data_IF_920499995079
#
_entry.id   IF_920499995079
#
_cell.length_a   1.000
_cell.length_b   1.000
_cell.length_c   1.000
_cell.angle_alpha   90.00
_cell.angle_beta   90.00
_cell.angle_gamma   90.00
#
_symmetry.space_group_name_H-M   'P 1'
#
loop_
_entity.id
_entity.type
_entity.pdbx_description
1 polymer ?
#
# COMPACT_ATOMS: atom_id res chain seq x y z
N UNK A 1 -6.29 14.82 -3.86
CA UNK A 1 -7.07 14.15 -4.81
C UNK A 1 -6.77 12.55 -5.26
N UNK A 2 -7.04 11.63 -5.22
CA UNK A 2 -7.07 9.80 -4.16
C UNK A 2 -7.33 9.80 -5.50
N UNK A 3 -7.14 8.84 -6.27
CA UNK A 3 -7.06 7.43 -7.55
C UNK A 3 -8.63 6.50 -6.59
N UNK A 4 -8.95 6.00 -6.98
CA UNK A 4 -9.30 4.89 -7.05
C UNK A 4 -9.40 3.97 -7.81
N UNK A 5 -8.85 2.45 -7.51
CA UNK A 5 -8.70 1.70 -8.17
C UNK A 5 -9.46 0.15 -7.73
N UNK A 6 -9.79 -0.29 -8.76
CA UNK A 6 -10.56 -1.62 -8.76
C UNK A 6 -9.87 -2.65 -8.90
N UNK A 7 -10.08 -3.68 -7.94
CA UNK A 7 -9.09 -4.89 -8.06
C UNK A 7 -9.96 -6.19 -7.82
N UNK A 8 -9.80 -6.60 -8.78
CA UNK A 8 -10.26 -8.27 -9.30
C UNK A 8 -9.15 -9.11 -8.86
N UNK A 9 -9.83 -10.31 -8.60
CA UNK A 9 -9.28 -11.42 -7.76
C UNK A 9 -10.02 -12.59 -8.10
N UNK A 10 -9.55 -13.95 -8.98
CA UNK A 10 -9.87 -14.80 -8.74
C UNK A 10 -8.98 -15.79 -8.32
N UNK A 11 -9.35 -16.85 -7.76
CA UNK A 11 -8.78 -18.47 -7.83
C UNK A 11 -9.85 -19.17 -8.12
N UNK A 12 -9.36 -20.16 -9.07
CA UNK A 12 -10.12 -21.35 -9.07
C UNK A 12 -9.44 -22.84 -9.40
N UNK A 13 -10.23 -23.87 -8.66
CA UNK A 13 -9.60 -24.95 -8.48
C UNK A 13 -10.47 -26.00 -9.39
N UNK A 14 -10.15 -26.67 -10.08
CA UNK A 14 -10.58 -27.83 -11.19
C UNK A 14 -10.50 -28.81 -10.71
N UNK A 15 -11.43 -30.04 -10.55
CA UNK A 15 -10.89 -31.15 -10.20
C UNK A 15 -11.26 -32.06 -10.84
N UNK A 16 -10.20 -33.22 -11.35
CA UNK A 16 -10.83 -34.27 -12.46
C UNK A 16 -11.93 -35.18 -12.08
N UNK A 17 -12.16 -35.47 -10.91
CA UNK A 17 -13.65 -36.01 -10.69
C UNK A 17 -14.23 -34.83 -9.70
N UNK A 18 -16.07 -35.52 -9.43
CA UNK A 18 -16.62 -35.47 -8.39
C UNK A 18 -15.83 -35.35 -6.90
N UNK A 19 -15.59 -34.39 -6.15
CA UNK A 19 -14.83 -34.20 -4.83
C UNK A 19 -16.22 -33.79 -3.85
N UNK A 20 -15.96 -34.03 -2.66
CA UNK A 20 -16.16 -33.51 -1.27
C UNK A 20 -15.70 -32.38 -0.69
N UNK A 21 -16.23 -30.74 -0.97
CA UNK A 21 -15.43 -30.24 -0.48
C UNK A 21 -15.34 -30.11 1.45
N UNK A 22 -14.90 -30.27 2.26
CA UNK A 22 -14.91 -30.26 3.35
C UNK A 22 -15.15 -28.55 3.73
N UNK A 23 -15.05 -28.24 5.37
CA UNK A 23 -15.22 -26.93 5.57
C UNK A 23 -13.90 -26.13 5.05
N UNK A 24 -14.38 -25.26 4.56
CA UNK A 24 -13.49 -24.00 3.79
C UNK A 24 -13.54 -22.73 4.80
N UNK A 25 -12.24 -21.99 4.77
CA UNK A 25 -12.15 -20.93 5.33
C UNK A 25 -11.54 -19.61 4.38
N UNK A 26 -12.46 -18.86 4.11
CA UNK A 26 -11.83 -17.71 3.24
C UNK A 26 -11.07 -15.96 3.99
N UNK A 27 -10.18 -15.87 3.68
CA UNK A 27 -9.43 -14.82 4.25
C UNK A 27 -9.37 -13.47 3.42
N UNK A 28 -9.84 -12.91 2.61
CA UNK A 28 -9.45 -12.35 1.13
C UNK A 28 -10.74 -11.10 1.41
N UNK A 29 -10.83 -10.50 2.75
CA UNK A 29 -11.51 -9.48 3.57
C UNK A 29 -10.62 -8.62 4.14
N UNK A 30 -10.57 -7.26 3.48
CA UNK A 30 -9.93 -6.17 4.35
C UNK A 30 -9.63 -6.59 5.57
N UNK A 31 -8.95 -6.54 6.71
CA UNK A 31 -8.75 -6.38 7.86
C UNK A 31 -9.27 -5.29 8.19
N UNK A 32 -9.71 -4.68 9.84
CA UNK A 32 -10.83 -3.76 10.18
C UNK A 32 -9.87 -2.25 10.32
N UNK A 33 -8.75 -2.83 10.20
CA UNK A 33 -7.37 -1.86 10.61
C UNK A 33 -6.61 -1.25 9.66
N UNK A 34 -7.54 -1.94 8.22
CA UNK A 34 -6.46 -1.11 6.87
C UNK A 34 -6.72 0.51 6.50
N UNK A 35 -5.56 0.99 6.34
CA UNK A 35 -5.65 2.82 6.28
C UNK A 35 -6.27 2.98 4.93
N UNK A 36 -5.96 2.34 4.33
CA UNK A 36 -6.13 2.51 2.68
C UNK A 36 -8.16 2.19 2.93
N UNK A 37 -8.87 3.42 2.52
CA UNK A 37 -10.10 3.01 2.51
C UNK A 37 -10.57 2.40 1.12
N UNK A 38 -11.35 1.30 2.02
CA UNK A 38 -11.95 0.69 1.04
C UNK A 38 -13.51 0.85 0.35
N UNK A 39 -13.90 1.06 -0.63
CA UNK A 39 -15.06 1.77 -0.90
C UNK A 39 -16.46 0.91 -1.25
N UNK A 40 -16.16 0.01 -2.24
CA UNK A 40 -16.67 -1.66 -1.96
C UNK A 40 -15.75 -2.78 -1.73
N UNK A 41 -16.57 -3.77 -1.65
CA UNK A 41 -15.83 -5.11 -1.55
C UNK A 41 -17.15 -5.99 -1.82
N UNK A 42 -16.82 -7.53 -2.58
CA UNK A 42 -17.74 -8.28 -2.96
C UNK A 42 -16.59 -9.32 -2.62
N UNK A 43 -17.09 -10.87 -2.49
CA UNK A 43 -17.43 -12.37 -2.46
C UNK A 43 -18.27 -12.81 -3.28
N UNK A 44 -17.46 -13.88 -4.38
CA UNK A 44 -18.12 -14.87 -4.81
C UNK A 44 -17.34 -16.01 -5.02
N UNK A 45 -18.46 -17.17 -4.67
CA UNK A 45 -17.89 -18.25 -4.35
C UNK A 45 -18.46 -19.05 -5.08
N UNK A 46 -18.02 -19.66 -6.02
CA UNK A 46 -18.65 -21.03 -6.68
C UNK A 46 -18.34 -22.83 -5.90
N UNK A 47 -18.91 -23.70 -6.22
CA UNK A 47 -20.31 -23.80 -6.65
C UNK A 47 -21.08 -22.76 -5.19
N UNK A 48 -22.60 -22.74 -5.99
CA UNK A 48 -23.31 -20.82 -5.40
C UNK A 48 -24.09 -21.76 -4.34
N UNK A 49 -24.73 -23.30 -4.38
CA UNK A 49 -24.95 -23.91 -3.21
C UNK A 49 -24.78 -24.22 -1.87
N UNK A 50 -23.43 -23.00 -1.45
CA UNK A 50 -23.04 -23.35 0.06
C UNK A 50 -23.84 -22.62 1.00
N UNK A 51 -23.15 -22.74 2.35
CA UNK A 51 -23.13 -22.41 3.54
C UNK A 51 -21.99 -21.03 3.83
N UNK A 52 -22.57 -20.00 3.98
CA UNK A 52 -20.88 -19.35 4.34
C UNK A 52 -21.55 -18.56 5.80
N UNK A 53 -20.44 -18.02 6.13
CA UNK A 53 -20.90 -17.58 7.88
C UNK A 53 -19.53 -16.60 8.12
N UNK A 54 -19.89 -15.49 8.12
CA UNK A 54 -18.89 -14.40 8.58
C UNK A 54 -18.56 -14.63 10.34
N UNK A 55 -17.34 -14.65 10.43
CA UNK A 55 -16.90 -14.47 11.57
C UNK A 55 -15.27 -13.38 11.50
N UNK A 56 -15.00 -13.12 12.73
CA UNK A 56 -13.30 -12.69 13.12
C UNK A 56 -12.82 -13.72 14.38
N UNK A 57 -11.33 -13.85 13.24
CA UNK A 57 -10.66 -14.91 14.16
C UNK A 57 -10.08 -14.21 15.59
N UNK A 58 -9.53 -15.02 16.38
CA UNK A 58 -8.79 -14.42 17.40
C UNK A 58 -8.48 -13.22 17.29
N UNK A 59 -7.64 -12.95 16.37
CA UNK A 59 -7.05 -11.68 16.03
C UNK A 59 -7.80 -10.77 14.99
N UNK A 60 -9.01 -10.71 14.91
CA UNK A 60 -10.05 -9.74 14.79
C UNK A 60 -10.11 -9.86 13.06
N UNK A 61 -9.19 -10.42 12.39
CA UNK A 61 -8.85 -10.73 11.00
C UNK A 61 -10.63 -11.39 10.30
N UNK A 62 -10.94 -10.97 9.10
CA UNK A 62 -11.88 -11.25 8.76
C UNK A 62 -12.64 -12.80 7.84
N UNK A 63 -13.22 -13.67 8.33
CA UNK A 63 -12.77 -15.28 8.00
C UNK A 63 -14.34 -15.30 7.04
N UNK A 64 -14.38 -15.82 6.14
CA UNK A 64 -15.62 -16.63 5.63
C UNK A 64 -15.79 -17.91 5.80
N UNK A 65 -16.59 -18.41 6.50
CA UNK A 65 -16.34 -20.22 6.62
C UNK A 65 -17.33 -20.64 5.74
N UNK A 66 -17.03 -21.55 4.81
CA UNK A 66 -17.97 -22.48 4.38
C UNK A 66 -18.14 -23.97 4.59
N UNK A 67 -19.22 -24.35 4.06
CA UNK A 67 -20.06 -25.54 3.83
C UNK A 67 -20.42 -25.98 2.61
N UNK A 68 -20.02 -26.88 1.68
CA UNK A 68 -20.40 -27.29 0.60
C UNK A 68 -21.35 -28.86 0.89
N UNK A 69 -22.87 -29.00 0.63
CA UNK A 69 -23.53 -29.86 0.92
C UNK A 69 -23.56 -30.84 -0.46
N UNK A 70 -23.27 -30.26 -1.38
CA UNK A 70 -22.76 -31.35 -2.87
C UNK A 70 -21.90 -31.57 -3.44
N UNK A 71 -21.42 -32.68 -3.73
CA UNK A 71 -19.99 -32.78 -4.67
C UNK A 71 -19.78 -31.80 -5.64
N UNK A 72 -18.43 -31.47 -6.02
CA UNK A 72 -18.14 -30.77 -7.03
C UNK A 72 -17.13 -30.93 -7.54
N UNK A 73 -17.15 -30.68 -9.11
CA UNK A 73 -15.77 -30.83 -10.10
C UNK A 73 -15.30 -29.18 -9.85
N UNK A 74 -15.66 -28.47 -9.49
CA UNK A 74 -14.36 -26.98 -9.02
C UNK A 74 -15.08 -26.67 -7.43
N UNK A 75 -14.29 -25.41 -7.78
CA UNK A 75 -14.52 -24.64 -6.43
C UNK A 75 -13.66 -22.98 -6.70
N UNK A 76 -14.29 -22.03 -7.00
CA UNK A 76 -13.74 -20.84 -7.34
C UNK A 76 -14.07 -19.52 -6.33
N UNK A 77 -13.27 -18.85 -6.19
CA UNK A 77 -13.03 -17.61 -5.10
C UNK A 77 -12.92 -16.38 -5.92
N UNK A 78 -14.02 -15.41 -6.41
CA UNK A 78 -13.74 -14.03 -6.42
C UNK A 78 -14.06 -13.45 -5.64
N UNK A 79 -12.97 -12.56 -5.89
CA UNK A 79 -13.03 -10.83 -5.04
C UNK A 79 -12.63 -9.65 -5.92
N UNK A 80 -13.98 -9.08 -5.95
CA UNK A 80 -14.08 -7.19 -6.51
C UNK A 80 -13.63 -6.53 -5.25
N UNK A 81 -12.78 -5.57 -5.15
CA UNK A 81 -12.32 -4.83 -4.34
C UNK A 81 -12.28 -3.38 -5.22
N UNK A 82 -12.43 -2.08 -4.47
CA UNK A 82 -12.47 -0.48 -5.05
C UNK A 82 -11.91 -0.16 -3.83
N UNK A 83 -10.82 0.42 -3.83
CA UNK A 83 -10.02 0.73 -3.11
C UNK A 83 -9.39 2.10 -3.14
N UNK A 84 -9.57 3.45 -2.21
CA UNK A 84 -8.71 4.84 -2.90
C UNK A 84 -7.69 4.59 -1.96
N UNK A 85 -6.92 4.89 -2.93
CA UNK A 85 -5.47 5.16 -3.40
C UNK A 85 -4.94 6.89 -2.83
N UNK A 86 -5.22 7.03 -1.34
CA UNK A 86 -5.05 8.26 -1.15
C UNK A 86 -3.53 8.12 -0.51
N UNK A 87 -1.91 8.63 -0.78
CA UNK A 87 -0.87 8.69 -0.61
C UNK A 87 -0.79 9.25 1.07
N UNK A 88 -0.71 8.39 2.03
CA UNK A 88 0.13 9.06 3.32
C UNK A 88 1.32 8.79 3.35
N UNK A 89 1.85 9.67 4.19
CA UNK A 89 3.25 9.48 4.83
C UNK A 89 2.96 8.40 5.62
N UNK A 90 4.42 7.28 5.60
CA UNK A 90 4.36 5.72 6.25
C UNK A 90 5.08 5.97 7.67
N UNK A 91 5.39 7.49 7.32
CA UNK A 91 6.40 7.81 9.05
C UNK A 91 5.74 8.69 9.62
N UNK A 92 4.07 8.51 9.60
CA UNK A 92 3.13 9.90 10.19
C UNK A 92 2.60 9.14 11.71
N UNK A 93 3.12 8.97 12.70
CA UNK A 93 3.08 8.87 13.49
C UNK A 93 3.91 9.15 15.19
N UNK A 94 3.76 9.01 15.93
CA UNK A 94 4.75 9.34 16.98
C UNK A 94 4.86 7.68 17.94
N UNK A 95 6.19 7.59 18.67
CA UNK A 95 6.84 6.78 19.26
C UNK A 95 6.42 8.34 20.95
N UNK A 96 6.39 6.51 21.63
CA UNK A 96 6.57 7.33 23.10
C UNK A 96 7.93 7.19 23.27
N UNK A 97 8.60 8.24 24.53
CA UNK A 97 9.48 8.35 24.61
C UNK A 97 10.66 7.00 25.16
N UNK A 98 10.13 6.57 25.69
CA UNK A 98 10.66 5.18 25.87
C UNK A 98 11.04 4.00 24.64
N UNK A 99 10.26 3.93 23.53
CA UNK A 99 10.60 3.73 22.60
C UNK A 99 11.40 4.41 21.30
N UNK A 100 11.68 5.65 21.42
CA UNK A 100 12.12 6.45 20.44
C UNK A 100 13.86 6.04 20.46
N UNK A 101 14.33 5.25 20.52
CA UNK A 101 15.13 4.55 20.74
C UNK A 101 15.61 2.82 21.00
N UNK A 102 15.90 2.00 19.75
CA UNK A 102 15.88 0.79 20.11
C UNK A 102 17.53 0.68 20.95
N UNK A 103 17.62 -0.18 21.58
CA UNK A 103 16.65 -1.33 22.02
C UNK A 103 15.98 -0.87 23.44
N UNK A 104 14.85 -1.06 23.15
CA UNK A 104 13.85 -0.49 24.16
C UNK A 104 12.87 -2.07 24.82
N UNK A 105 12.37 -1.88 26.09
CA UNK A 105 11.22 -2.71 26.78
C UNK A 105 9.70 -2.08 26.56
N UNK A 106 9.07 -3.05 26.20
CA UNK A 106 7.62 -3.08 26.48
C UNK A 106 7.45 -3.20 28.12
N UNK A 107 6.22 -2.35 28.37
CA UNK A 107 5.67 -2.12 29.75
C UNK A 107 5.26 -3.14 30.14
N UNK A 108 5.48 -4.13 31.38
CA UNK A 108 5.08 -5.54 31.40
C UNK A 108 3.56 -6.26 31.24
N UNK A 109 2.66 -5.28 31.51
CA UNK A 109 0.96 -5.50 30.79
C UNK A 109 1.28 -5.68 29.24
N UNK A 110 1.71 -4.62 28.46
CA UNK A 110 1.54 -4.87 26.96
C UNK A 110 2.41 -6.00 26.74
N UNK A 111 3.25 -5.96 27.49
CA UNK A 111 4.04 -7.28 26.94
C UNK A 111 3.44 -8.95 26.86
N UNK A 112 2.69 -8.77 27.83
CA UNK A 112 1.72 -9.90 28.42
C UNK A 112 0.79 -10.02 27.26
N UNK A 113 -0.12 -8.85 26.92
CA UNK A 113 -0.51 -8.95 25.80
C UNK A 113 -0.21 -8.92 24.26
N UNK A 114 1.11 -8.67 24.47
CA UNK A 114 1.66 -8.78 23.24
C UNK A 114 2.96 -10.65 22.85
N UNK A 115 1.86 -11.11 23.69
CA UNK A 115 3.18 -12.76 23.98
C UNK A 115 3.26 -13.57 22.70
N UNK A 116 2.20 -13.54 22.07
CA UNK A 116 2.07 -14.58 20.98
C UNK A 116 2.81 -13.78 19.80
N UNK A 117 2.99 -12.51 19.92
CA UNK A 117 3.71 -11.78 18.62
C UNK A 117 5.38 -11.33 19.14
N UNK A 118 5.66 -12.18 20.44
CA UNK A 118 7.18 -11.75 20.74
C UNK A 118 7.52 -13.91 20.64
N UNK A 119 6.62 -14.36 20.36
CA UNK A 119 6.97 -16.16 20.45
C UNK A 119 8.39 -16.51 19.09
N UNK A 120 9.18 -17.12 19.96
CA UNK A 120 10.40 -17.04 18.94
C UNK A 120 10.28 -18.37 18.34
N UNK A 121 10.88 -18.48 17.35
CA UNK A 121 11.15 -19.86 16.66
C UNK A 121 12.96 -20.10 17.56
N UNK A 122 13.10 -21.79 18.00
CA UNK A 122 14.16 -21.67 18.28
C UNK A 122 15.05 -21.03 16.81
N UNK A 123 16.32 -20.29 17.55
CA UNK A 123 17.50 -20.24 16.44
C UNK A 123 18.36 -21.60 16.08
N UNK A 124 18.30 -21.42 14.82
CA UNK A 124 18.58 -22.55 13.49
C UNK A 124 20.29 -21.97 13.44
N UNK A 125 21.43 -22.54 12.60
CA UNK A 125 22.89 -22.28 12.43
C UNK A 125 22.86 -20.99 11.81
N UNK A 126 22.07 -20.90 10.70
CA UNK A 126 22.01 -19.85 9.55
C UNK A 126 21.57 -18.38 9.90
N UNK A 127 20.44 -18.54 11.08
CA UNK A 127 19.95 -17.37 11.30
C UNK A 127 20.46 -16.92 12.40
N UNK A 128 20.73 -18.10 13.21
CA UNK A 128 21.48 -17.66 14.62
C UNK A 128 22.38 -16.83 14.32
N UNK A 129 23.92 -17.02 13.03
CA UNK A 129 24.61 -16.13 12.81
C UNK A 129 24.18 -15.23 12.37
N UNK A 130 23.32 -15.24 10.99
CA UNK A 130 22.67 -13.98 10.54
C UNK A 130 22.21 -12.90 11.80
N UNK A 131 21.38 -12.91 13.19
CA UNK A 131 20.99 -12.82 13.97
C UNK A 131 22.25 -11.72 14.98
N UNK A 132 23.19 -12.65 14.54
CA UNK A 132 24.51 -12.14 15.13
C UNK A 132 24.91 -10.61 14.46
N UNK A 133 24.99 -10.92 13.38
CA UNK A 133 25.24 -9.80 12.42
C UNK A 133 24.44 -8.37 12.10
N UNK A 134 23.23 -8.55 13.40
CA UNK A 134 22.34 -7.07 13.34
C UNK A 134 23.08 -6.61 14.40
N UNK A 135 22.99 -5.24 13.92
CA UNK A 135 23.77 -4.27 15.09
C UNK A 135 22.62 -4.24 16.03
N UNK A 136 22.38 -4.20 17.37
CA UNK A 136 21.66 -3.90 18.35
C UNK A 136 22.24 -2.66 19.13
N UNK A 137 23.61 -1.47 18.59
CA UNK A 137 24.05 -0.76 19.36
C UNK A 137 22.53 0.12 19.56
N UNK A 138 22.36 1.43 20.64
CA UNK A 138 22.10 2.38 20.89
C UNK A 138 21.22 3.18 19.79
N UNK A 139 20.41 3.45 19.13
CA UNK A 139 20.66 4.24 17.57
C UNK A 139 18.46 4.30 18.04
N UNK A 140 17.94 5.50 17.02
CA UNK A 140 16.97 5.50 16.67
C UNK A 140 16.65 4.19 16.36
N UNK A 141 14.74 4.10 16.67
CA UNK A 141 13.78 2.81 16.71
C UNK A 141 13.83 2.99 14.75
N UNK A 142 13.28 3.75 14.51
CA UNK A 142 13.12 3.80 13.24
C UNK A 142 13.67 3.79 12.15
N UNK A 143 15.21 4.62 12.83
CA UNK A 143 16.71 3.83 11.81
C UNK A 143 16.77 2.64 11.48
N UNK A 144 16.73 1.99 12.80
CA UNK A 144 17.02 0.70 13.38
C UNK A 144 16.23 -0.18 12.16
N UNK A 145 14.66 0.36 12.08
CA UNK A 145 13.54 -0.75 11.23
C UNK A 145 13.99 -0.46 9.83
N UNK A 146 14.22 1.01 9.41
CA UNK A 146 14.61 0.47 7.96
C UNK A 146 15.97 -0.18 7.47
N UNK A 147 16.95 -0.27 8.63
CA UNK A 147 18.25 -0.98 7.78
C UNK A 147 17.89 -2.12 8.26
N UNK A 148 17.10 -2.65 8.79
CA UNK A 148 17.29 -4.84 9.09
C UNK A 148 16.26 -4.67 8.39
N UNK A 149 15.47 -4.22 7.49
CA UNK A 149 14.21 -4.26 6.56
C UNK A 149 15.14 -3.96 5.05
N UNK A 150 15.77 -3.08 4.50
CA UNK A 150 16.29 -2.94 3.34
C UNK A 150 17.67 -3.67 3.79
N UNK A 151 18.74 -3.91 4.65
CA UNK A 151 19.00 -5.37 4.52
C UNK A 151 18.66 -6.55 4.72
N UNK A 152 17.97 -6.81 4.58
CA UNK A 152 16.75 -8.25 4.05
C UNK A 152 16.57 -8.06 2.71
N UNK A 153 16.13 -6.95 2.22
CA UNK A 153 15.60 -6.43 0.24
C UNK A 153 16.76 -6.84 -0.12
N UNK A 154 18.25 -6.78 0.42
CA UNK A 154 19.23 -6.69 -0.40
C UNK A 154 20.02 -7.75 0.24
N UNK A 155 19.57 -8.71 0.70
CA UNK A 155 20.42 -10.04 1.33
C UNK A 155 19.40 -11.33 0.87
N UNK A 156 18.40 -10.71 0.34
CA UNK A 156 17.29 -12.20 -0.26
C UNK A 156 16.75 -11.69 -1.23
N UNK A 157 17.01 -12.52 -2.47
CA UNK A 157 16.78 -12.21 -3.78
C UNK A 157 15.28 -12.40 -4.24
N UNK A 158 14.85 -11.69 -4.80
CA UNK A 158 12.73 -12.23 -4.52
C UNK A 158 12.83 -13.53 -5.89
N UNK A 159 12.06 -14.09 -5.64
CA UNK A 159 10.78 -14.84 -6.52
C UNK A 159 10.05 -15.14 -6.59
N UNK A 160 9.06 -15.53 -7.67
CA UNK A 160 7.89 -16.06 -7.20
C UNK A 160 8.31 -17.51 -7.43
N UNK A 161 7.45 -18.16 -6.50
CA UNK A 161 7.03 -19.76 -6.30
C UNK A 161 5.85 -20.39 -6.12
N UNK A 162 5.34 -21.18 -6.20
CA UNK A 162 4.26 -22.17 -6.34
C UNK A 162 4.09 -22.97 -5.18
N UNK A 163 5.67 -23.58 -4.81
CA UNK A 163 5.44 -24.25 -3.78
C UNK A 163 4.62 -24.11 -2.33
N UNK A 164 3.85 -24.86 -1.91
CA UNK A 164 3.04 -24.50 -0.59
C UNK A 164 3.65 -23.98 0.81
N UNK A 165 3.05 -23.54 1.68
CA UNK A 165 4.09 -23.11 2.94
C UNK A 165 5.00 -21.70 2.83
N UNK A 166 5.47 -21.70 4.00
CA UNK A 166 6.47 -20.52 4.16
C UNK A 166 7.73 -20.96 4.56
N UNK A 167 8.82 -20.97 3.73
CA UNK A 167 10.09 -21.10 3.96
C UNK A 167 10.84 -20.69 5.73
N UNK A 168 11.10 -21.78 6.04
CA UNK A 168 12.00 -21.36 7.15
C UNK A 168 12.96 -20.28 7.32
N UNK A 169 13.12 -19.39 8.53
CA UNK A 169 13.98 -18.53 8.59
C UNK A 169 15.46 -19.46 7.90
N UNK A 170 15.65 -20.74 8.44
CA UNK A 170 16.95 -21.18 8.05
C UNK A 170 16.74 -21.54 6.64
N UNK A 171 16.03 -22.09 5.95
CA UNK A 171 15.90 -22.11 3.97
C UNK A 171 16.00 -21.11 3.58
N UNK A 172 15.10 -19.76 3.71
CA UNK A 172 15.14 -18.55 3.05
C UNK A 172 16.71 -18.00 3.09
N UNK A 173 17.86 -18.54 4.01
CA UNK A 173 18.75 -17.98 4.42
C UNK A 173 19.83 -18.62 3.58
N UNK A 174 19.71 -20.03 3.51
CA UNK A 174 20.49 -21.01 3.04
C UNK A 174 20.51 -21.02 1.15
N UNK A 175 18.60 -20.33 0.94
CA UNK A 175 18.78 -20.29 -0.52
C UNK A 175 18.93 -18.68 -0.88
N UNK A 176 19.52 -17.71 0.00
CA UNK A 176 19.73 -16.41 -0.22
C UNK A 176 18.08 -16.16 -1.20
N UNK A 177 16.87 -16.44 -1.00
CA UNK A 177 16.34 -15.94 -2.28
C UNK A 177 14.85 -16.78 -1.44
N UNK A 178 13.59 -15.98 -2.00
CA UNK A 178 12.27 -16.19 -1.73
C UNK A 178 11.17 -15.48 -1.69
N UNK A 179 9.88 -15.80 -1.74
CA UNK A 179 8.90 -15.13 -2.11
C UNK A 179 8.73 -14.31 -0.95
N UNK A 180 7.88 -13.43 -1.32
CA UNK A 180 7.29 -12.03 -0.19
C UNK A 180 6.90 -12.46 1.09
N UNK A 181 6.42 -13.62 1.32
CA UNK A 181 5.97 -15.01 2.14
C UNK A 181 7.03 -14.82 3.43
N UNK A 182 8.42 -15.39 2.63
CA UNK A 182 9.56 -15.81 3.00
C UNK A 182 10.37 -14.99 3.95
N UNK A 183 10.51 -13.50 3.32
CA UNK A 183 10.91 -12.59 3.77
C UNK A 183 10.59 -11.88 4.83
N UNK A 184 8.58 -11.73 4.36
CA UNK A 184 8.55 -11.41 5.34
C UNK A 184 8.03 -11.97 6.98
N UNK A 185 8.46 -13.27 6.72
CA UNK A 185 8.48 -14.45 7.97
C UNK A 185 10.01 -14.27 8.46
N UNK A 186 10.61 -14.01 7.58
CA UNK A 186 12.33 -14.05 8.34
C UNK A 186 12.27 -12.69 9.00
N UNK A 187 11.99 -11.32 8.29
CA UNK A 187 11.74 -10.40 9.26
C UNK A 187 10.96 -10.39 10.41
N UNK A 188 9.72 -10.97 10.62
CA UNK A 188 9.21 -10.93 11.62
C UNK A 188 9.92 -11.97 12.80
N UNK A 189 10.54 -12.74 12.87
CA UNK A 189 11.31 -13.61 13.54
C UNK A 189 12.89 -13.12 13.73
N UNK A 190 13.10 -11.85 13.03
CA UNK A 190 14.24 -11.29 13.43
C UNK A 190 14.16 -10.60 14.66
N UNK A 191 12.80 -9.64 14.49
CA UNK A 191 12.74 -8.50 15.18
C UNK A 191 11.95 -8.85 16.76
N UNK A 192 11.14 -10.38 16.30
CA UNK A 192 10.84 -11.40 18.06
C UNK A 192 12.28 -11.42 18.66
N UNK A 193 13.37 -12.08 17.95
CA UNK A 193 14.75 -12.18 18.31
C UNK A 193 15.24 -10.64 18.70
N UNK A 194 14.93 -9.56 18.47
CA UNK A 194 15.64 -8.30 18.58
C UNK A 194 14.52 -7.77 19.72
N UNK A 195 13.26 -8.33 20.31
CA UNK A 195 12.97 -8.25 20.90
C UNK A 195 11.34 -7.31 20.88
N UNK A 196 11.33 -7.31 19.76
CA UNK A 196 10.29 -6.52 19.26
C UNK A 196 8.62 -7.28 19.01
N UNK A 197 7.67 -6.89 19.01
CA UNK A 197 6.51 -8.15 19.04
C UNK A 197 6.43 -7.43 17.25
N UNK A 198 6.32 -8.41 16.48
CA UNK A 198 5.90 -8.61 15.56
C UNK A 198 4.72 -10.24 14.96
N UNK A 199 4.28 -9.54 13.63
CA UNK A 199 3.31 -9.63 13.33
C UNK A 199 3.06 -10.57 11.55
N UNK A 200 3.03 -11.46 10.74
CA UNK A 200 2.81 -11.70 9.73
C UNK A 200 1.61 -11.31 9.09
N UNK A 201 1.77 -10.74 7.86
CA UNK A 201 0.58 -10.16 7.26
C UNK A 201 0.43 -10.70 6.08
N UNK A 202 -0.65 -11.12 5.62
CA UNK A 202 -1.16 -11.67 4.36
C UNK A 202 -2.42 -10.70 3.65
N UNK A 203 -2.39 -10.13 2.52
CA UNK A 203 -2.73 -9.13 2.30
C UNK A 203 -2.88 -9.18 0.43
N UNK A 204 -3.51 -7.93 0.20
CA UNK A 204 -3.28 -7.40 -1.48
C UNK A 204 -2.23 -6.27 -1.39
N UNK A 205 -1.21 -6.33 -2.34
CA UNK A 205 -0.86 -5.13 -3.20
C UNK A 205 -1.03 -4.39 -4.33
N UNK A 206 -1.82 -3.54 -4.18
CA UNK A 206 -2.00 -2.61 -5.66
C UNK A 206 -0.67 -1.53 -5.13
N UNK A 207 0.04 -1.27 -6.68
CA UNK A 207 1.27 -0.58 -7.44
C UNK A 207 0.89 -0.14 -8.43
N UNK A 208 0.50 1.31 -8.51
CA UNK A 208 -0.20 2.48 -9.47
C UNK A 208 1.33 2.53 -10.16
N UNK A 209 1.71 2.83 -11.15
CA UNK A 209 2.16 3.51 -12.37
C UNK A 209 2.46 5.17 -12.11
N UNK A 210 3.50 5.73 -11.14
CA UNK A 210 3.48 6.45 -10.73
C UNK A 210 3.50 7.51 -12.26
N UNK A 211 2.84 8.78 -12.30
CA UNK A 211 2.94 9.59 -13.24
C UNK A 211 4.17 10.39 -13.84
N UNK A 212 4.83 10.31 -13.01
CA UNK A 212 6.76 11.00 -12.73
C UNK A 212 7.58 10.22 -12.23
N UNK A 213 8.66 9.79 -13.29
CA UNK A 213 9.74 8.98 -12.68
C UNK A 213 10.30 10.10 -11.75
N UNK A 214 11.01 8.76 -10.04
CA UNK A 214 11.48 9.48 -9.16
C UNK A 214 12.96 10.14 -9.79
N UNK A 215 13.04 11.24 -9.66
CA UNK A 215 14.78 12.04 -9.88
C UNK A 215 16.01 11.56 -8.81
N UNK A 216 15.58 10.82 -7.33
CA UNK A 216 16.80 10.60 -6.43
C UNK A 216 15.84 9.28 -5.56
N UNK A 217 15.08 8.70 -6.44
CA UNK A 217 14.34 7.31 -5.11
C UNK A 217 14.14 6.29 -6.58
N UNK A 218 14.02 5.24 -5.73
CA UNK A 218 13.28 4.08 -6.66
C UNK A 218 12.11 4.27 -7.54
N UNK A 219 12.66 4.26 -8.86
CA UNK A 219 11.83 3.80 -9.69
C UNK A 219 10.28 3.31 -9.40
N UNK A 220 9.32 3.42 -9.23
CA UNK A 220 8.48 2.97 -9.17
C UNK A 220 7.73 1.73 -10.42
N UNK A 221 6.71 1.36 -9.89
CA UNK A 221 6.08 0.18 -11.16
C UNK A 221 5.83 0.91 -12.30
N UNK A 222 6.38 0.10 -13.88
CA UNK A 222 6.15 0.59 -14.72
C UNK A 222 4.85 0.62 -15.48
N UNK A 223 4.15 -0.30 -14.62
CA UNK A 223 2.68 -0.70 -15.20
C UNK A 223 1.84 -1.02 -13.75
N UNK A 224 0.36 -1.00 -14.10
CA UNK A 224 -0.39 -1.02 -12.34
C UNK A 224 -0.63 -2.33 -12.62
N UNK A 225 -0.13 -2.57 -11.42
CA UNK A 225 -0.49 -4.17 -11.45
C UNK A 225 -0.53 -4.56 -9.70
N UNK A 226 -1.50 -5.79 -9.50
CA UNK A 226 -1.52 -6.31 -7.90
C UNK A 226 -1.46 -7.67 -7.84
N UNK A 227 -1.06 -7.67 -6.95
CA UNK A 227 -0.81 -9.63 -6.63
C UNK A 227 -1.72 -9.55 -5.13
N UNK A 228 -1.57 -11.00 -4.57
CA UNK A 228 -1.44 -11.35 -3.62
C UNK A 228 0.01 -11.41 -2.72
N UNK A 229 0.38 -10.16 -1.48
CA UNK A 229 1.41 -10.23 -1.07
C UNK A 229 1.70 -10.26 0.39
N UNK A 230 2.42 -10.60 0.88
CA UNK A 230 2.81 -10.87 2.52
C UNK A 230 4.12 -9.69 2.84
N UNK A 231 3.87 -9.58 4.31
CA UNK A 231 4.89 -8.84 4.73
C UNK A 231 5.20 -8.53 6.56
N UNK A 232 5.71 -7.76 7.21
CA UNK A 232 5.82 -7.63 8.59
C UNK A 232 5.10 -6.66 9.75
N UNK A 233 4.75 -6.73 10.18
CA UNK A 233 3.88 -5.34 10.79
C UNK A 233 5.12 -5.54 12.23
N UNK A 234 5.27 -4.68 12.57
CA UNK A 234 6.33 -4.17 13.62
C UNK A 234 5.37 -3.80 15.02
N UNK A 235 4.65 -3.86 16.95
CA UNK A 235 4.24 -2.66 17.32
C UNK A 235 5.04 -2.47 17.65
N UNK A 236 4.76 -1.15 17.74
CA UNK A 236 5.87 0.48 18.37
C UNK A 236 4.76 1.09 19.34
N UNK A 237 5.06 0.92 20.77
CA UNK A 237 4.40 1.75 21.95
C UNK A 237 4.32 3.33 21.39
N UNK A 238 3.08 4.14 21.35
CA UNK A 238 2.76 5.22 20.57
C UNK A 238 2.19 5.21 19.28
N UNK A 239 2.97 4.34 18.65
CA UNK A 239 2.29 4.33 16.85
C UNK A 239 1.69 2.91 16.71
N UNK A 240 1.58 2.49 17.63
CA UNK A 240 0.69 0.66 17.16
C UNK A 240 1.66 -0.39 16.36
N UNK A 241 0.91 -0.78 15.30
CA UNK A 241 1.19 -1.97 13.95
C UNK A 241 1.51 -1.16 13.05
N UNK A 242 3.30 -1.06 12.63
CA UNK A 242 3.83 -0.60 11.44
C UNK A 242 4.42 -1.66 10.42
N UNK A 243 3.77 -1.38 9.57
CA UNK A 243 4.17 -2.33 8.35
C UNK A 243 5.75 -2.09 7.56
N UNK A 244 6.30 -3.34 7.26
CA UNK A 244 7.90 -3.39 7.00
C UNK A 244 7.73 -4.12 5.67
N UNK A 245 7.55 -4.38 4.64
CA UNK A 245 8.33 -5.06 3.55
C UNK A 245 9.46 -5.00 3.26
N UNK A 246 10.17 -6.49 3.40
CA UNK A 246 11.46 -6.85 3.23
C UNK A 246 11.55 -7.12 1.61
N UNK A 247 10.57 -6.83 1.08
CA UNK A 247 10.52 -7.58 -0.50
C UNK A 247 10.78 -5.65 -1.24
N UNK A 248 10.57 -5.12 -0.82
CA UNK A 248 10.82 -4.19 -1.54
C UNK A 248 11.81 -2.90 -0.57
N UNK A 249 12.12 -3.12 0.80
CA UNK A 249 13.09 -2.27 1.61
C UNK A 249 11.82 -1.45 2.12
N UNK A 250 10.76 -1.07 1.78
CA UNK A 250 10.13 0.31 2.22
C UNK A 250 9.22 -0.43 3.28
N UNK A 251 8.67 0.86 3.87
CA UNK A 251 7.71 0.65 4.82
C UNK A 251 6.19 0.47 3.85
N UNK A 252 5.29 -0.30 4.51
CA UNK A 252 3.99 -0.87 4.43
C UNK A 252 3.30 0.75 3.41
N UNK A 253 2.62 1.36 2.64
CA UNK A 253 2.50 2.14 1.48
C UNK A 253 0.48 2.19 1.67
N UNK A 254 0.08 3.07 0.68
CA UNK A 254 -1.17 2.99 0.51
C UNK A 254 -1.89 1.46 -0.53
N UNK A 255 -1.09 1.04 -0.80
CA UNK A 255 -0.74 0.11 -2.01
C UNK A 255 -0.97 -1.37 -0.94
N UNK A 256 -0.58 -1.41 0.09
CA UNK A 256 -0.76 -2.57 1.14
C UNK A 256 -2.06 -2.52 2.23
N UNK A 257 -2.86 -3.59 1.58
CA UNK A 257 -4.05 -3.94 2.03
C UNK A 257 -4.37 -4.89 2.76
N UNK A 258 -4.27 -4.76 4.19
CA UNK A 258 -4.38 -6.22 5.16
C UNK A 258 -5.11 -7.03 4.89
N UNK A 259 -5.42 -8.00 4.97
CA UNK A 259 -6.53 -9.15 4.73
C UNK A 259 -6.38 -10.22 6.10
N UNK A 260 -5.54 -10.88 6.61
CA UNK A 260 -5.20 -11.48 7.65
C UNK A 260 -3.68 -11.08 8.26
N UNK A 261 -3.86 -10.72 9.45
CA UNK A 261 -3.07 -10.65 10.29
C UNK A 261 -2.64 -11.16 11.74
N UNK A 262 -1.20 -12.70 11.29
CA UNK A 262 -1.22 -13.14 12.76
C UNK A 262 -0.18 -13.64 13.26
N UNK A 263 0.49 -13.87 14.79
CA UNK A 263 1.48 -13.95 14.67
C UNK A 263 2.26 -15.41 14.01
N UNK A 264 1.96 -16.17 13.17
CA UNK A 264 2.08 -17.67 12.59
C UNK A 264 1.72 -17.65 11.18
N UNK A 265 2.42 -17.63 10.31
CA UNK A 265 1.80 -17.64 8.67
C UNK A 265 0.62 -18.31 8.55
N UNK A 266 0.83 -20.04 9.61
CA UNK A 266 -0.51 -21.03 9.34
C UNK A 266 -1.64 -20.01 9.08
N UNK A 267 -2.43 -19.16 9.51
CA UNK A 267 -3.19 -18.70 10.40
C UNK A 267 -3.31 -17.40 9.46
N UNK A 268 -2.81 -17.33 8.36
CA UNK A 268 -3.14 -15.70 7.57
C UNK A 268 -3.05 -16.68 5.76
N UNK A 269 -3.56 -18.18 6.27
CA UNK A 269 -3.71 -18.73 4.61
C UNK A 269 -4.84 -17.52 3.93
N UNK A 270 -4.78 -17.26 2.87
CA UNK A 270 -5.91 -16.65 1.76
C UNK A 270 -6.96 -17.58 1.72
N UNK A 271 -6.74 -18.81 1.58
CA UNK A 271 -8.26 -19.67 1.22
C UNK A 271 -7.22 -21.36 1.70
N UNK A 272 -8.12 -21.60 2.79
CA UNK A 272 -7.61 -22.85 4.04
C UNK A 272 -9.32 -24.16 3.82
N UNK A 273 -8.75 -25.28 3.55
CA UNK A 273 -10.03 -26.01 3.92
C UNK A 273 -9.46 -27.53 3.61
N UNK A 274 -10.35 -28.77 3.25
CA UNK A 274 -10.78 -29.91 3.40
C UNK A 274 -11.11 -30.21 2.17
N UNK A 275 -10.09 -30.87 1.15
CA UNK A 275 -10.55 -31.58 -0.10
C UNK A 275 -10.60 -33.30 -0.11
N UNK A 276 -11.22 -33.95 -1.14
CA UNK A 276 -10.73 -35.42 -1.00
C UNK A 276 -10.11 -35.26 -1.89
N UNK A 277 -9.08 -36.67 -2.09
CA UNK A 277 -8.00 -37.10 -2.85
C UNK A 277 -8.21 -36.44 -4.12
N UNK A 278 -8.01 -35.80 -5.21
CA UNK A 278 -8.12 -35.73 -6.58
C UNK A 278 -6.63 -34.27 -6.99
N UNK A 279 -6.66 -34.87 -8.62
CA UNK A 279 -5.93 -34.28 -9.54
C UNK A 279 -6.77 -32.59 -9.45
N UNK A 280 -5.70 -31.44 -9.16
CA UNK A 280 -6.38 -30.43 -9.48
C UNK A 280 -5.30 -29.19 -10.75
N UNK A 281 -6.57 -28.85 -11.35
CA UNK A 281 -5.83 -27.43 -11.96
C UNK A 281 -6.20 -26.50 -11.19
N UNK A 282 -5.08 -25.26 -11.18
CA UNK A 282 -4.82 -24.56 -10.23
C UNK A 282 -4.95 -23.43 -11.37
N UNK A 283 -5.94 -22.72 -10.91
CA UNK A 283 -6.00 -20.95 -11.73
C UNK A 283 -6.14 -19.78 -11.11
N UNK A 284 -5.15 -18.94 -11.23
CA UNK A 284 -5.11 -17.38 -10.73
C UNK A 284 -5.20 -16.56 -11.17
N UNK A 285 -5.87 -15.60 -10.94
CA UNK A 285 -6.16 -14.14 -12.01
C UNK A 285 -6.18 -12.89 -11.23
N UNK A 286 -5.60 -12.04 -11.16
CA UNK A 286 -5.52 -10.71 -10.75
C UNK A 286 -5.26 -9.64 -11.62
N UNK A 287 -5.99 -8.32 -11.58
CA UNK A 287 -6.36 -7.19 -12.46
C UNK A 287 -6.69 -6.08 -11.60
N UNK A 288 -5.54 -5.53 -11.43
CA UNK A 288 -6.36 -3.92 -11.10
C UNK A 288 -6.67 -2.90 -12.15
N UNK A 289 -7.29 -1.75 -12.24
CA UNK A 289 -8.31 -0.78 -13.28
C UNK A 289 -8.39 0.70 -12.55
N UNK A 290 -7.72 1.41 -13.08
CA UNK A 290 -8.35 3.12 -12.57
C UNK A 290 -9.62 3.12 -12.83
N UNK A 291 -10.74 3.15 -11.96
CA UNK A 291 -11.78 3.57 -11.97
C UNK A 291 -12.12 5.13 -11.73
N UNK A 292 -11.65 5.82 -11.15
CA UNK A 292 -11.95 6.98 -10.93
C UNK A 292 -10.18 7.99 -10.45
N UNK A 293 -10.06 8.75 -11.10
CA UNK A 293 -8.92 9.68 -11.13
C UNK A 293 -9.33 11.31 -10.94
N UNK A 294 -9.46 11.79 -10.43
CA UNK A 294 -9.41 13.24 -10.28
C UNK A 294 -8.38 14.08 -10.93
N UNK A 295 -8.65 15.06 -12.35
CA UNK A 295 -8.06 15.92 -12.79
C UNK A 295 -6.59 16.36 -11.95
N UNK A 296 -5.02 16.24 -12.58
CA UNK A 296 -3.86 16.40 -12.15
C UNK A 296 -3.27 17.40 -13.14
N UNK A 297 -2.29 17.95 -12.65
CA UNK A 297 -1.53 19.42 -13.48
C UNK A 297 -0.10 18.67 -14.10
N UNK A 298 -0.42 16.85 -13.37
CA UNK A 298 0.86 15.79 -13.82
C UNK A 298 0.59 15.50 -15.24
N UNK A 299 -0.50 15.40 -15.84
CA UNK A 299 -1.42 14.84 -17.20
C UNK A 299 -2.18 15.49 -17.79
N UNK A 300 -1.51 15.92 -19.30
CA UNK A 300 -2.38 16.56 -20.38
C UNK A 300 -3.87 15.94 -19.94
N UNK A 301 -5.11 16.98 -20.64
CA UNK A 301 -6.19 16.86 -20.58
C UNK A 301 -6.66 15.36 -21.46
N UNK A 302 -7.34 14.66 -21.48
CA UNK A 302 -7.61 13.87 -22.48
C UNK A 302 -8.43 14.33 -23.78
N UNK A 303 -8.28 13.85 -25.04
CA UNK A 303 -8.97 14.81 -26.32
C UNK A 303 -10.09 15.34 -25.81
N UNK A 304 -10.94 14.14 -25.34
CA UNK A 304 -12.43 14.53 -25.00
C UNK A 304 -12.89 15.78 -23.89
N UNK A 305 -11.58 15.31 -22.72
CA UNK A 305 -11.52 16.54 -21.87
C UNK A 305 -11.42 18.08 -22.62
N UNK A 306 -10.50 17.90 -22.92
CA UNK A 306 -10.18 19.19 -24.54
C UNK A 306 -10.83 19.52 -25.24
N UNK A 307 -11.50 18.53 -25.91
CA UNK A 307 -12.86 19.28 -26.81
C UNK A 307 -14.08 19.74 -26.41
N UNK A 308 -14.43 19.03 -24.87
CA UNK A 308 -15.29 19.85 -24.01
C UNK A 308 -14.95 21.02 -23.74
N UNK A 309 -13.55 21.61 -23.18
CA UNK A 309 -13.50 22.58 -22.85
C UNK A 309 -13.16 23.28 -23.79
N UNK A 310 -12.92 23.32 -25.37
CA UNK A 310 -13.38 24.37 -26.01
C UNK A 310 -14.66 24.40 -26.68
N UNK A 311 -15.36 23.19 -26.42
CA UNK A 311 -16.81 23.91 -26.38
C UNK A 311 -17.30 24.55 -25.53
N UNK A 312 -17.19 24.25 -24.66
CA UNK A 312 -17.07 25.77 -23.51
C UNK A 312 -16.37 27.04 -23.72
N UNK A 313 -15.31 26.92 -24.45
CA UNK A 313 -15.39 28.38 -25.08
C UNK A 313 -15.67 28.71 -25.88
N UNK A 314 -16.17 27.86 -27.10
CA UNK A 314 -17.15 28.36 -28.41
C UNK A 314 -18.37 28.90 -27.25
N UNK A 315 -18.98 28.31 -26.42
CA UNK A 315 -20.27 28.41 -25.79
C UNK A 315 -20.32 30.25 -25.23
N UNK A 316 -19.24 30.17 -24.37
CA UNK A 316 -19.10 31.34 -23.76
C UNK A 316 -18.69 32.42 -24.42
N UNK A 317 -17.58 32.44 -25.61
CA UNK A 317 -17.65 33.41 -26.81
C UNK A 317 -18.98 33.43 -27.58
N UNK A 318 -20.02 33.10 -27.83
CA UNK A 318 -21.33 32.94 -28.23
C UNK A 318 -21.91 34.26 -27.12
N UNK A 319 -22.00 33.78 -26.04
CA UNK A 319 -22.75 34.35 -24.83
C UNK A 319 -22.39 35.70 -24.74
N UNK A 320 -20.85 36.06 -24.81
CA UNK A 320 -19.82 37.29 -24.38
C UNK A 320 -20.87 38.27 -25.73
N UNK A 321 -20.42 37.70 -26.93
CA UNK A 321 -21.32 38.21 -28.21
C UNK A 321 -22.95 38.56 -28.20
N UNK A 322 -23.26 37.59 -27.93
CA UNK A 322 -24.81 38.24 -27.61
C UNK A 322 -25.60 39.35 -26.75
N UNK A 323 -24.50 39.03 -25.82
CA UNK A 323 -24.99 40.27 -24.62
C UNK A 323 -23.62 41.72 -24.48
N UNK A 324 -23.49 41.58 -25.71
CA UNK A 324 -22.58 42.64 -26.02
C UNK A 324 -21.19 42.92 -25.32
N UNK A 325 -20.57 42.04 -24.31
CA UNK A 325 -20.07 42.11 -23.54
C UNK A 325 -18.62 42.54 -24.02
N UNK A 326 -17.91 43.70 -24.09
CA UNK A 326 -16.81 44.33 -24.88
C UNK A 326 -15.59 43.92 -23.72
N UNK A 327 -14.54 43.93 -24.60
CA UNK A 327 -13.03 43.76 -23.67
C UNK A 327 -13.14 45.74 -23.67
N UNK A 328 -13.18 45.95 -22.57
CA UNK A 328 -12.14 47.42 -22.01
C UNK A 328 -11.03 47.48 -21.71
N UNK A 329 -9.92 47.42 -22.71
CA UNK A 329 -8.77 47.67 -22.11
C UNK A 329 -8.37 48.72 -21.28
N UNK A 330 -8.54 48.43 -19.92
CA UNK A 330 -8.04 49.44 -19.04
C UNK A 330 -6.90 50.51 -19.65
N UNK A 331 -7.08 51.81 -19.95
CA UNK A 331 -5.78 52.87 -20.65
C UNK A 331 -4.64 52.69 -19.32
N UNK A 332 -4.61 52.22 -18.28
CA UNK A 332 -3.85 52.17 -17.50
C UNK A 332 -2.65 51.60 -17.45
N UNK A 333 -1.29 51.92 -18.12
CA UNK A 333 -0.11 51.48 -18.40
C UNK A 333 0.00 51.23 -16.73
N UNK A 334 -0.02 49.91 -15.95
CA UNK A 334 0.58 49.51 -14.62
C UNK A 334 1.94 49.52 -15.02
N UNK A 335 3.15 49.38 -14.72
CA UNK A 335 4.20 49.69 -14.58
C UNK A 335 4.91 49.16 -13.48
N UNK A 336 5.45 47.83 -13.81
CA UNK A 336 6.33 47.06 -12.57
C UNK A 336 7.84 47.45 -12.63
N UNK A 337 8.56 47.68 -11.77
CA UNK A 337 9.78 47.95 -12.02
C UNK A 337 10.35 46.11 -11.79
N UNK A 338 11.78 45.82 -12.93
CA UNK A 338 11.69 44.69 -12.86
C UNK A 338 13.24 43.90 -11.73
N UNK A 339 13.32 44.73 -11.02
CA UNK A 339 14.62 44.54 -9.92
C UNK A 339 13.95 44.59 -8.63
N UNK A 340 12.41 45.42 -8.38
CA UNK A 340 12.14 45.52 -7.23
C UNK A 340 10.66 45.64 -7.38
N UNK A 341 9.74 44.21 -8.09
CA UNK A 341 8.35 43.97 -8.09
C UNK A 341 7.99 44.62 -6.96
N UNK A 342 8.12 43.98 -6.02
CA UNK A 342 7.54 43.98 -4.76
C UNK A 342 7.10 44.80 -4.04
N UNK A 343 7.64 45.98 -3.98
CA UNK A 343 7.99 47.75 -3.36
C UNK A 343 6.63 48.04 -3.39
N UNK A 344 6.54 48.66 -2.01
CA UNK A 344 5.37 49.41 -2.38
C UNK A 344 4.52 50.26 -3.11
N UNK A 345 5.66 50.90 -4.52
CA UNK A 345 5.49 51.64 -5.58
C UNK A 345 4.91 51.15 -6.66
N UNK A 346 4.74 50.01 -6.39
CA UNK A 346 4.46 48.67 -7.51
C UNK A 346 2.70 48.04 -7.09
N UNK A 347 2.48 48.47 -5.61
CA UNK A 347 1.47 47.48 -4.97
C UNK A 347 0.41 48.18 -4.42
N UNK A 348 0.98 49.43 -3.61
CA UNK A 348 -0.37 50.04 -2.82
C UNK A 348 -0.50 51.43 -2.86
N UNK A 349 1.89 52.08 -2.87
CA UNK A 349 1.77 53.03 -2.83
C UNK A 349 1.49 54.12 -4.54
N UNK A 350 0.65 55.33 -4.18
CA UNK A 350 0.49 55.78 -5.76
C UNK A 350 1.71 56.04 -6.45
N UNK A 351 2.65 56.48 -5.43
CA UNK A 351 3.74 57.46 -6.27
C UNK A 351 5.14 56.49 -5.29
N UNK A 352 6.12 56.08 -5.62
CA UNK A 352 7.71 56.04 -4.98
C UNK A 352 8.79 56.73 -5.32
N UNK A 353 9.77 56.39 -4.34
CA UNK A 353 11.25 56.93 -5.43
C UNK A 353 10.87 56.73 -6.76
N UNK A 354 11.25 55.80 -7.05
CA UNK A 354 11.29 55.14 -8.38
C UNK A 354 10.89 55.31 -9.41
N UNK A 355 9.09 55.19 -9.72
CA UNK A 355 8.15 55.12 -10.29
C UNK A 355 7.92 56.28 -10.94
N UNK A 356 8.35 57.38 -10.98
CA UNK A 356 8.39 58.57 -11.44
C UNK A 356 9.68 59.13 -12.45
N UNK A 357 11.03 58.59 -12.42
CA UNK A 357 11.89 58.23 -12.79
C UNK A 357 11.74 57.37 -14.01
N UNK A 358 11.20 56.26 -13.63
CA UNK A 358 11.62 55.39 -14.83
C UNK A 358 9.88 56.07 -15.85
N UNK A 359 9.09 56.20 -14.92
CA UNK A 359 7.98 56.43 -16.34
C UNK A 359 8.34 57.61 -17.11
N UNK A 360 9.37 58.85 -17.05
CA UNK A 360 9.64 59.23 -17.65
C UNK A 360 10.49 59.12 -18.74
N UNK A 361 11.66 58.50 -18.34
CA UNK A 361 12.61 58.00 -19.07
C UNK A 361 11.95 57.13 -20.39
N UNK A 362 10.88 56.22 -19.89
CA UNK A 362 9.94 55.50 -20.84
C UNK A 362 9.17 56.62 -21.63
N UNK A 363 8.99 57.87 -21.47
CA UNK A 363 8.13 58.84 -21.85
C UNK A 363 9.51 59.87 -23.10
N UNK A 364 10.69 59.47 -22.55
CA UNK A 364 11.19 60.15 -23.75
C UNK A 364 12.53 59.48 -24.47
N UNK A 365 11.38 57.93 -24.51
CA UNK A 365 12.18 56.76 -25.58
C UNK A 365 11.39 56.83 -26.84
#
# INVERSE_FOLDING_TARGET
MSIHAALHHVTSYRYDRLVQLGPQVIRLRPAPHCRSKIISYSLKVEPSGHFINWQQDPFANWQARLVFPEKTDHFTVTVDLVAEMAVYNPFDFFLEPKAENFPFEYDPLVKEELAPYLAKAAPTPLFAKYLEGIDRSPQRTIDFLVQINQRLQHDVSYLIRMEPGVQTPEETLAKASGSCRDSGWLLVQLLRHCGLAARFVSGYLIQLKPDVKSLDGPSGTEVDFTDLHAWCEVYLPGAGWIGLDPTSGLLAGEGHIPLACTPQPSGAAPIEGLVDDAEVRFGHDMKVTRIHESPRVTLPYSDEQWEAILQLGDQVDAQLKADDVRLTMGGEPTYVGIDDRDAAEWNTAALGPTKRVFALDLLYR
#
